data_IF_404992176674
#
_entry.id   IF_404992176674
#
_cell.length_a   1.000
_cell.length_b   1.000
_cell.length_c   1.000
_cell.angle_alpha   90.00
_cell.angle_beta   90.00
_cell.angle_gamma   90.00
#
_symmetry.space_group_name_H-M   'P 1'
#
loop_
_entity.id
_entity.type
_entity.pdbx_description
1 polymer ?
#
# COMPACT_ATOMS: atom_id res chain seq x y z
N UNK A 1 21.67 -5.39 -5.64
CA UNK A 1 21.24 -4.05 -6.19
C UNK A 1 20.93 -3.27 -4.86
N UNK A 2 19.42 -3.61 -4.26
CA UNK A 2 19.02 -2.88 -2.92
C UNK A 2 19.64 -3.07 -1.83
N UNK A 3 19.69 -4.28 -1.85
CA UNK A 3 20.60 -4.73 -0.59
C UNK A 3 22.05 -3.95 -0.29
N UNK A 4 22.50 -3.67 -0.90
CA UNK A 4 24.08 -3.12 -1.21
C UNK A 4 23.93 -1.33 -0.77
N UNK A 5 22.93 -1.08 -1.00
CA UNK A 5 22.41 0.79 -0.37
C UNK A 5 21.36 0.40 1.03
N UNK A 6 21.62 -0.84 1.37
CA UNK A 6 21.05 -0.94 2.57
C UNK A 6 19.44 -0.97 2.67
N UNK A 7 19.07 -1.20 1.74
CA UNK A 7 17.05 -1.41 1.41
C UNK A 7 17.29 -3.06 1.90
N UNK A 8 15.93 -3.21 2.63
CA UNK A 8 15.24 -4.74 3.11
C UNK A 8 14.31 -4.81 1.88
N UNK A 9 14.09 -5.93 1.56
CA UNK A 9 12.61 -6.39 1.32
C UNK A 9 11.66 -6.66 2.56
N UNK A 10 10.74 -6.04 2.54
CA UNK A 10 9.77 -6.28 3.65
C UNK A 10 8.19 -6.23 2.93
N UNK A 11 8.11 -6.89 1.51
CA UNK A 11 6.68 -6.76 1.09
C UNK A 11 7.41 -7.10 -0.42
N UNK A 12 6.77 -8.20 -0.86
CA UNK A 12 6.25 -8.36 -2.55
C UNK A 12 5.27 -9.25 -2.39
N UNK A 13 4.36 -9.12 -3.51
CA UNK A 13 2.96 -9.40 -4.10
C UNK A 13 2.41 -9.24 -5.20
N UNK A 14 2.29 -10.21 -6.05
CA UNK A 14 2.25 -9.88 -7.27
C UNK A 14 0.46 -9.22 -7.27
N UNK A 15 -0.15 -8.17 -8.51
CA UNK A 15 -0.97 -8.00 -8.20
C UNK A 15 -2.61 -8.69 -7.57
N UNK A 16 -2.35 -9.67 -7.88
CA UNK A 16 -3.98 -10.79 -7.91
C UNK A 16 -4.07 -10.93 -6.36
N UNK A 17 -2.70 -11.60 -5.89
CA UNK A 17 -2.37 -11.66 -4.26
C UNK A 17 -2.86 -10.39 -3.81
N UNK A 18 -2.08 -8.97 -3.74
CA UNK A 18 -2.55 -7.92 -3.38
C UNK A 18 -3.82 -7.83 -3.34
N UNK A 19 -4.34 -8.39 -3.98
CA UNK A 19 -5.68 -7.45 -3.83
C UNK A 19 -6.83 -8.65 -3.63
N UNK A 20 -6.57 -10.10 -3.59
CA UNK A 20 -7.58 -10.86 -2.80
C UNK A 20 -7.36 -10.94 -1.47
N UNK A 21 -6.09 -10.67 -1.19
CA UNK A 21 -5.38 -10.65 0.55
C UNK A 21 -6.25 -9.31 0.89
N UNK A 22 -6.18 -8.12 0.21
CA UNK A 22 -6.86 -6.49 0.86
C UNK A 22 -8.24 -6.43 0.77
N UNK A 23 -8.84 -7.03 -0.04
CA UNK A 23 -10.33 -7.16 -0.15
C UNK A 23 -10.61 -7.99 0.95
N UNK A 24 -10.16 -8.57 1.87
CA UNK A 24 -10.69 -9.23 3.40
C UNK A 24 -10.98 -8.53 3.82
N UNK A 25 -10.46 -6.98 4.10
CA UNK A 25 -10.60 -6.25 4.71
C UNK A 25 -11.46 -4.68 4.61
N UNK A 26 -12.79 -4.76 5.11
CA UNK A 26 -13.55 -4.39 4.90
C UNK A 26 -13.66 -2.55 4.28
N UNK A 27 -12.39 -2.03 4.92
CA UNK A 27 -12.41 -1.00 4.78
C UNK A 27 -11.74 -0.47 3.35
N UNK A 28 -10.79 -1.39 2.76
CA UNK A 28 -10.19 -1.75 1.72
C UNK A 28 -11.60 -1.50 0.51
N UNK A 29 -12.47 -2.45 0.62
CA UNK A 29 -13.56 -3.04 0.00
C UNK A 29 -14.31 -1.81 -0.56
N UNK A 30 -14.32 -0.69 0.28
CA UNK A 30 -15.65 0.45 0.42
C UNK A 30 -14.64 1.30 -0.39
N UNK A 31 -13.52 1.48 -0.24
CA UNK A 31 -12.30 2.43 -0.28
C UNK A 31 -12.31 1.85 -2.48
N UNK A 32 -11.92 0.93 -2.56
CA UNK A 32 -12.30 0.34 -3.74
C UNK A 32 -13.36 0.22 -4.90
N UNK A 33 -14.38 0.48 -4.11
CA UNK A 33 -15.74 1.16 -4.57
C UNK A 33 -15.62 2.28 -4.76
N UNK A 34 -15.43 3.00 -3.73
CA UNK A 34 -15.25 4.80 -4.28
C UNK A 34 -14.44 4.86 -5.34
N UNK A 35 -13.15 4.12 -5.33
CA UNK A 35 -12.56 4.53 -6.75
C UNK A 35 -13.41 3.87 -7.89
N UNK A 36 -14.38 3.29 -8.21
CA UNK A 36 -14.71 2.69 -9.22
C UNK A 36 -14.33 1.30 -9.87
N UNK A 37 -12.94 0.61 -8.96
CA UNK A 37 -12.37 -0.43 -9.31
C UNK A 37 -13.34 -1.55 -9.38
N UNK A 38 -14.69 -1.86 -8.19
CA UNK A 38 -15.58 -2.95 -7.84
C UNK A 38 -16.60 -2.78 -8.53
N UNK A 39 -16.81 -1.72 -9.88
CA UNK A 39 -18.58 -1.26 -10.10
C UNK A 39 -18.80 0.12 -9.53
N UNK A 40 -20.25 -0.01 -9.97
CA UNK A 40 -20.77 1.27 -9.54
C UNK A 40 -21.33 0.83 -8.69
N UNK A 41 -21.82 -0.80 -8.16
CA UNK A 41 -21.77 -1.17 -6.57
C UNK A 41 -23.25 -1.30 -6.75
N UNK A 42 -23.77 -1.24 -7.79
CA UNK A 42 -25.53 -1.71 -8.16
C UNK A 42 -25.60 -2.82 -9.03
N UNK A 43 -24.72 -3.23 -10.11
CA UNK A 43 -24.74 -4.10 -10.74
C UNK A 43 -24.45 -5.76 -10.14
N UNK A 44 -23.40 -5.51 -9.09
CA UNK A 44 -22.33 -6.39 -8.83
C UNK A 44 -21.42 -6.75 -10.45
N UNK A 45 -21.27 -6.08 -11.08
CA UNK A 45 -20.18 -6.40 -12.37
C UNK A 45 -19.44 -5.47 -11.80
N UNK A 46 -18.19 -5.77 -11.76
CA UNK A 46 -16.57 -5.74 -11.67
C UNK A 46 -16.57 -4.43 -13.10
N UNK A 47 -15.77 -3.37 -13.13
CA UNK A 47 -15.29 -2.73 -13.93
C UNK A 47 -14.26 -3.14 -14.85
N UNK A 48 -13.58 -4.11 -14.04
CA UNK A 48 -12.37 -4.88 -14.81
C UNK A 48 -12.98 -5.62 -15.69
N UNK A 49 -12.61 -6.02 -17.16
CA UNK A 49 -13.04 -7.10 -17.59
C UNK A 49 -11.83 -8.45 -17.32
N UNK A 50 -11.69 -9.63 -17.65
CA UNK A 50 -11.54 -10.63 -17.43
C UNK A 50 -9.85 -10.28 -18.03
N UNK A 51 -9.76 -10.39 -19.28
CA UNK A 51 -8.72 -9.54 -19.68
C UNK A 51 -7.93 -8.69 -18.91
N UNK A 52 -8.23 -7.38 -18.49
CA UNK A 52 -7.95 -6.84 -18.03
C UNK A 52 -7.28 -7.09 -16.40
N UNK A 53 -7.77 -7.96 -16.04
CA UNK A 53 -7.54 -8.41 -14.48
C UNK A 53 -6.21 -9.52 -14.95
N UNK A 54 -6.15 -10.20 -16.44
CA UNK A 54 -5.09 -11.28 -16.19
C UNK A 54 -3.59 -10.22 -16.54
N UNK A 55 -3.89 -9.15 -17.14
CA UNK A 55 -2.59 -8.29 -17.48
C UNK A 55 -2.38 -7.44 -16.55
N UNK A 56 -3.40 -7.62 -15.27
CA UNK A 56 -2.43 -6.67 -13.82
C UNK A 56 -2.15 -7.78 -12.96
N UNK A 57 -2.00 -9.21 -13.15
CA UNK A 57 -1.02 -10.51 -13.03
C UNK A 57 0.69 -10.19 -13.04
N UNK A 58 0.86 -9.17 -14.20
CA UNK A 58 1.97 -8.39 -14.54
C UNK A 58 2.71 -8.05 -13.83
N UNK A 59 2.07 -7.00 -12.80
CA UNK A 59 2.25 -6.08 -12.18
C UNK A 59 2.52 -6.86 -10.79
N UNK A 60 3.77 -6.18 -10.51
CA UNK A 60 3.52 -6.19 -8.41
C UNK A 60 3.98 -4.85 -7.83
N UNK A 61 3.50 -5.60 -6.23
CA UNK A 61 3.76 -4.28 -4.96
C UNK A 61 5.09 -4.78 -3.82
N UNK A 62 5.51 -3.94 -4.39
CA UNK A 62 6.77 -4.42 -3.11
C UNK A 62 7.29 -3.07 -2.35
N UNK A 63 7.66 -3.28 -0.86
CA UNK A 63 8.02 -2.31 -0.24
C UNK A 63 9.50 -2.53 0.47
N UNK A 64 10.26 -1.41 0.32
CA UNK A 64 11.48 -1.28 0.93
C UNK A 64 11.49 -0.95 2.11
N UNK A 65 12.08 -1.36 3.11
CA UNK A 65 12.82 -0.63 4.27
C UNK A 65 13.92 -0.27 4.25
N UNK A 66 14.87 0.86 4.48
CA UNK A 66 15.80 1.89 4.61
C UNK A 66 16.45 0.96 6.16
N UNK A 67 17.59 0.10 6.26
CA UNK A 67 18.41 -0.27 7.13
C UNK A 67 19.04 0.98 7.65
N UNK A 68 19.03 1.15 9.03
CA UNK A 68 20.23 1.99 9.90
C UNK A 68 19.56 3.44 9.88
N UNK A 69 17.97 3.74 9.61
CA UNK A 69 17.58 4.87 10.08
C UNK A 69 17.25 4.54 11.16
N UNK A 70 18.18 5.61 12.33
CA UNK A 70 17.53 5.42 13.65
C UNK A 70 15.82 5.90 13.60
N UNK A 71 14.73 5.42 14.56
CA UNK A 71 13.54 5.66 15.08
C UNK A 71 14.14 7.38 14.60
N UNK A 72 13.43 8.13 14.00
CA UNK A 72 13.90 9.04 13.51
C UNK A 72 13.36 10.02 14.78
N UNK A 73 13.88 10.64 15.70
CA UNK A 73 13.60 11.30 16.90
C UNK A 73 13.92 12.45 15.79
N UNK A 74 12.47 12.84 15.39
CA UNK A 74 12.53 14.05 14.41
C UNK A 74 13.21 15.63 14.47
N UNK A 75 14.56 15.49 13.52
CA UNK A 75 15.17 16.63 13.23
C UNK A 75 14.10 17.72 12.91
N UNK A 76 13.65 18.78 13.90
CA UNK A 76 12.97 20.08 13.70
C UNK A 76 13.32 20.65 12.61
N UNK A 77 13.00 20.16 11.15
CA UNK A 77 12.78 20.99 10.01
C UNK A 77 11.78 21.87 9.97
N UNK A 78 11.93 23.28 10.89
CA UNK A 78 11.02 24.04 10.48
C UNK A 78 10.82 24.40 9.24
N UNK A 79 10.62 24.33 8.07
CA UNK A 79 9.94 24.84 7.26
C UNK A 79 8.65 24.96 6.57
N UNK A 80 7.33 25.37 6.86
CA UNK A 80 6.05 25.43 6.74
C UNK A 80 5.86 26.09 4.71
N UNK A 81 5.29 24.80 4.05
CA UNK A 81 4.51 24.67 3.19
C UNK A 81 3.22 23.87 2.72
N UNK A 82 1.91 23.43 3.36
CA UNK A 82 1.38 22.43 2.57
C UNK A 82 1.14 21.73 3.99
N UNK A 83 0.32 21.79 4.98
CA UNK A 83 0.02 21.09 6.18
C UNK A 83 -0.25 19.62 6.18
N UNK A 84 0.56 18.90 6.07
CA UNK A 84 0.41 17.29 6.33
C UNK A 84 0.26 16.97 7.55
N UNK A 85 -1.02 16.75 8.18
CA UNK A 85 -0.77 16.55 9.34
C UNK A 85 -0.93 14.98 9.62
N UNK A 86 -0.08 15.07 9.82
CA UNK A 86 0.68 13.24 9.94
C UNK A 86 0.23 13.51 11.54
N UNK A 87 -0.07 12.69 12.27
CA UNK A 87 0.28 12.22 14.23
C UNK A 87 0.63 11.12 14.10
N UNK A 88 1.87 10.93 14.97
CA UNK A 88 2.06 9.61 15.38
C UNK A 88 1.01 8.70 15.25
N UNK A 89 0.34 8.66 15.88
CA UNK A 89 -1.19 7.60 15.96
C UNK A 89 -1.10 7.34 14.12
N UNK A 90 -0.84 8.42 13.46
CA UNK A 90 -1.33 7.93 11.91
C UNK A 90 -0.67 6.49 11.39
N UNK A 91 0.62 6.85 11.88
CA UNK A 91 1.81 5.71 11.44
C UNK A 91 1.52 3.98 12.42
N UNK A 92 0.61 3.54 11.31
CA UNK A 92 0.75 2.12 11.87
C UNK A 92 2.22 1.28 11.28
N UNK A 93 2.82 1.23 12.92
CA UNK A 93 4.04 0.26 12.41
C UNK A 93 4.12 -1.51 12.37
N UNK A 94 3.74 -2.00 11.24
CA UNK A 94 3.74 -3.04 10.73
C UNK A 94 4.47 -4.07 11.23
N UNK A 95 4.63 -4.13 12.46
CA UNK A 95 5.72 -4.76 13.39
C UNK A 95 4.43 -6.07 13.23
N UNK A 96 5.31 -7.00 12.49
CA UNK A 96 4.49 -8.67 12.44
C UNK A 96 5.47 -9.24 13.33
N UNK A 97 4.90 -9.36 14.60
CA UNK A 97 5.26 -10.72 15.16
C UNK A 97 5.39 -11.99 14.29
N UNK A 98 6.77 -12.86 14.57
CA UNK A 98 7.18 -13.75 14.78
C UNK A 98 6.32 -14.93 13.24
#
# INVERSE_FOLDING_TARGET
MAEEYDFELVFVKNNHEFVDEYMKKPEFVELMRRLGALGDGNQDQSTLSPDEWEVAYLYLAFVLRKRGQPDQTRKNSRRDKGKMHLNKEDIENVNGAV
#
